data_IF_056239104950
#
_entry.id   IF_056239104950
#
_cell.length_a   1.000
_cell.length_b   1.000
_cell.length_c   1.000
_cell.angle_alpha   90.00
_cell.angle_beta   90.00
_cell.angle_gamma   90.00
#
_symmetry.space_group_name_H-M   'P 1'
#
loop_
_entity.id
_entity.type
_entity.pdbx_description
1 polymer ?
#
# COMPACT_ATOMS: atom_id res chain seq x y z
N UNK A 1 21.00 29.60 22.79
CA UNK A 1 21.03 28.37 22.91
C UNK A 1 19.71 27.66 22.70
N UNK A 2 18.46 28.26 23.50
CA UNK A 2 17.19 27.33 23.53
C UNK A 2 16.88 27.43 22.10
N UNK A 3 16.46 28.48 21.31
CA UNK A 3 16.11 27.67 20.19
C UNK A 3 16.60 27.15 18.93
N UNK A 4 18.03 26.98 19.20
CA UNK A 4 18.76 25.89 18.41
C UNK A 4 18.44 24.58 18.59
N UNK A 5 18.28 23.92 20.21
CA UNK A 5 17.83 23.07 20.59
C UNK A 5 16.11 22.91 20.17
N UNK A 6 15.63 23.66 20.36
CA UNK A 6 14.05 23.66 19.66
C UNK A 6 14.04 22.63 18.37
N UNK A 7 14.34 23.81 17.16
CA UNK A 7 14.85 22.99 16.01
C UNK A 7 15.30 21.89 15.61
N UNK A 8 16.43 21.65 16.47
CA UNK A 8 17.11 20.12 16.38
C UNK A 8 15.98 19.12 16.72
N UNK A 9 14.91 19.45 18.26
CA UNK A 9 14.19 18.53 18.29
C UNK A 9 12.86 18.17 17.16
N UNK A 10 12.73 19.05 16.98
CA UNK A 10 11.48 19.31 15.54
C UNK A 10 12.12 18.60 14.20
N UNK A 11 13.43 18.57 13.72
CA UNK A 11 14.28 18.50 12.84
C UNK A 11 14.15 16.30 12.85
N UNK A 12 14.66 16.06 14.48
CA UNK A 12 14.49 14.14 14.13
C UNK A 12 12.73 13.52 14.88
N UNK A 13 12.25 14.84 15.53
CA UNK A 13 10.85 14.32 15.37
C UNK A 13 10.56 14.11 13.86
N UNK A 14 10.09 15.13 12.66
CA UNK A 14 10.00 14.80 11.26
C UNK A 14 10.82 14.03 10.56
N UNK A 15 12.19 13.43 10.85
CA UNK A 15 12.50 12.86 10.67
C UNK A 15 12.26 11.43 10.80
N UNK A 16 11.61 11.23 12.25
CA UNK A 16 11.26 9.60 12.56
C UNK A 16 9.68 9.27 12.29
N UNK A 17 8.93 10.57 11.61
CA UNK A 17 7.79 10.27 11.13
C UNK A 17 7.52 9.78 9.95
N UNK A 18 8.43 9.56 9.01
CA UNK A 18 8.29 8.58 7.53
C UNK A 18 8.60 7.29 8.14
N UNK A 19 8.49 6.60 8.68
CA UNK A 19 8.92 5.24 8.28
C UNK A 19 7.25 4.71 8.64
N UNK A 20 6.65 3.93 7.49
CA UNK A 20 5.81 3.23 7.26
C UNK A 20 6.04 1.76 7.13
N UNK A 21 5.59 0.53 7.43
CA UNK A 21 5.73 -0.29 7.21
C UNK A 21 3.95 -0.84 7.46
N UNK A 22 3.72 -1.60 5.88
CA UNK A 22 2.43 -2.94 6.10
C UNK A 22 2.73 -3.94 5.85
N UNK A 23 2.37 -5.26 6.08
CA UNK A 23 2.62 -6.41 5.97
C UNK A 23 1.46 -7.20 5.37
N UNK A 24 1.36 -7.24 4.17
CA UNK A 24 0.34 -8.45 3.61
C UNK A 24 0.28 -9.64 4.67
N UNK A 25 -1.02 -10.25 4.51
CA UNK A 25 -0.59 -11.76 4.86
C UNK A 25 -0.25 -12.71 3.42
N UNK A 26 0.19 -13.74 4.45
CA UNK A 26 1.24 -14.34 3.36
C UNK A 26 -0.04 -14.78 2.23
N UNK A 27 0.70 -14.94 0.86
CA UNK A 27 -0.41 -15.31 -0.17
C UNK A 27 -0.67 -17.03 -0.17
N UNK A 28 -2.13 -16.99 -0.30
CA UNK A 28 -2.39 -18.10 0.22
C UNK A 28 -2.48 -19.31 -1.26
N UNK A 29 -1.75 -18.85 -2.55
CA UNK A 29 -1.50 -19.32 -3.70
C UNK A 29 -0.77 -18.33 -4.40
N UNK A 30 -0.33 -19.11 -5.58
CA UNK A 30 1.19 -18.41 -6.38
C UNK A 30 1.06 -17.17 -6.77
N UNK A 31 -0.22 -16.72 -7.17
CA UNK A 31 -0.71 -15.85 -8.21
C UNK A 31 -2.02 -15.15 -7.64
N UNK A 32 -2.13 -13.82 -7.72
CA UNK A 32 -3.66 -13.25 -7.41
C UNK A 32 -3.54 -11.96 -8.39
N UNK A 33 -4.28 -12.04 -9.45
CA UNK A 33 -4.19 -10.99 -10.30
C UNK A 33 -5.63 -10.03 -9.69
N UNK A 34 -5.90 -9.24 -9.31
CA UNK A 34 -7.22 -8.46 -8.93
C UNK A 34 -8.24 -8.35 -10.16
N UNK A 35 -9.42 -8.64 -10.14
CA UNK A 35 -10.43 -8.11 -10.80
C UNK A 35 -10.62 -6.76 -10.91
N UNK A 36 -10.99 -6.11 -12.33
CA UNK A 36 -11.47 -4.87 -12.88
C UNK A 36 -12.98 -4.36 -12.40
N UNK A 37 -13.74 -5.06 -12.11
CA UNK A 37 -14.74 -4.97 -11.69
C UNK A 37 -15.32 -5.95 -11.12
N UNK A 38 -15.57 -5.72 -9.91
CA UNK A 38 -16.28 -6.08 -8.85
C UNK A 38 -17.75 -6.23 -8.65
N UNK A 39 -17.96 -6.77 -9.52
CA UNK A 39 -19.88 -6.94 -10.35
C UNK A 39 -20.96 -7.94 -9.10
N UNK A 40 -19.90 -8.44 -8.20
CA UNK A 40 -20.61 -8.74 -6.60
C UNK A 40 -20.12 -8.12 -5.54
N UNK A 41 -21.07 -7.41 -4.74
CA UNK A 41 -20.32 -6.28 -3.85
C UNK A 41 -20.60 -7.36 -2.53
N UNK A 42 -19.41 -8.00 -2.47
CA UNK A 42 -18.70 -8.41 -1.51
C UNK A 42 -17.46 -7.75 -0.77
N UNK A 43 -17.26 -7.85 0.26
CA UNK A 43 -16.36 -7.05 0.77
C UNK A 43 -15.03 -8.04 1.42
N UNK A 44 -14.35 -8.25 0.71
CA UNK A 44 -13.59 -8.45 1.47
C UNK A 44 -12.06 -7.36 1.79
N UNK A 45 -10.87 -8.24 2.91
CA UNK A 45 -9.73 -7.47 3.15
C UNK A 45 -8.74 -7.41 1.35
N UNK A 46 -9.26 -7.04 0.94
CA UNK A 46 -7.88 -6.40 -0.38
C UNK A 46 -9.15 -6.37 -1.31
N UNK A 47 -8.78 -7.41 -2.53
CA UNK A 47 -9.33 -7.42 -3.92
C UNK A 47 -10.06 -8.62 -4.35
N UNK A 48 -10.92 -8.86 -4.91
CA UNK A 48 -10.54 -10.44 -5.55
C UNK A 48 -9.80 -10.89 -6.42
N UNK A 49 -9.42 -12.07 -6.71
CA UNK A 49 -8.56 -12.76 -7.66
C UNK A 49 -9.66 -12.81 -8.66
N UNK A 50 -8.77 -12.79 -10.09
CA UNK A 50 -9.43 -13.52 -10.72
C UNK A 50 -9.45 -14.90 -11.40
N UNK A 51 -9.81 -15.32 -11.76
CA UNK A 51 -10.38 -16.83 -11.82
C UNK A 51 -8.82 -17.22 -12.61
N UNK A 52 -7.94 -18.18 -11.91
CA UNK A 52 -6.36 -18.46 -12.32
C UNK A 52 -6.72 -19.13 -13.52
N UNK A 53 -7.50 -19.92 -14.21
CA UNK A 53 -7.80 -20.17 -15.51
C UNK A 53 -7.61 -19.13 -16.78
N UNK A 54 -8.45 -18.01 -16.29
CA UNK A 54 -8.41 -16.55 -16.90
C UNK A 54 -6.89 -15.75 -16.61
N UNK A 55 -6.33 -15.60 -16.04
CA UNK A 55 -4.76 -14.80 -16.05
C UNK A 55 -3.84 -15.13 -17.12
N UNK A 56 -3.35 -14.08 -17.67
CA UNK A 56 -2.74 -14.29 -18.61
C UNK A 56 -1.34 -13.42 -18.41
N UNK A 57 -0.40 -13.71 -18.85
CA UNK A 57 1.37 -13.35 -19.31
C UNK A 57 0.84 -11.22 -18.54
N UNK A 58 0.37 -10.88 -19.71
CA UNK A 58 0.13 -9.69 -20.00
C UNK A 58 -1.22 -9.04 -19.00
N UNK A 59 -1.22 -9.88 -17.86
CA UNK A 59 -1.84 -9.30 -16.63
C UNK A 59 -0.79 -8.68 -15.39
N UNK A 60 0.52 -9.56 -15.59
CA UNK A 60 2.01 -9.15 -14.66
C UNK A 60 2.49 -8.22 -14.76
N UNK A 61 2.48 -7.30 -16.11
CA UNK A 61 2.92 -6.15 -16.90
C UNK A 61 2.48 -5.06 -16.51
N UNK A 62 3.07 -4.47 -15.50
CA UNK A 62 3.09 -3.06 -14.87
C UNK A 62 3.37 -1.56 -16.50
N UNK A 63 2.26 -1.60 -16.93
CA UNK A 63 2.55 -0.45 -18.01
C UNK A 63 2.77 0.64 -17.61
N UNK A 64 3.95 1.94 -17.75
CA UNK A 64 4.53 2.48 -17.53
C UNK A 64 3.64 3.74 -17.19
N UNK A 65 2.23 4.04 -17.80
CA UNK A 65 1.42 4.54 -17.87
C UNK A 65 0.13 4.43 -16.89
N UNK A 66 0.23 3.34 -16.16
CA UNK A 66 -0.51 2.87 -15.24
C UNK A 66 -0.92 3.55 -14.39
N UNK A 67 -2.43 3.90 -13.51
CA UNK A 67 -2.63 4.84 -12.52
C UNK A 67 -1.73 4.55 -11.72
N UNK A 68 -0.57 5.52 -10.93
CA UNK A 68 0.05 5.31 -9.35
C UNK A 68 -0.98 5.59 -8.28
N UNK A 69 -1.91 5.30 -8.26
CA UNK A 69 -2.16 5.09 -6.73
C UNK A 69 -1.05 4.19 -5.85
N UNK A 70 -0.52 5.29 -5.87
CA UNK A 70 0.17 5.17 -4.18
C UNK A 70 -1.02 5.09 -3.61
N UNK A 71 -1.03 3.87 -3.15
CA UNK A 71 -1.57 4.04 -1.74
C UNK A 71 -0.72 4.31 -0.02
N UNK A 72 0.14 5.33 -0.25
CA UNK A 72 0.62 6.18 0.47
C UNK A 72 0.51 7.57 0.24
N UNK A 73 -0.54 8.11 0.60
CA UNK A 73 -0.99 9.11 0.70
C UNK A 73 -2.57 9.12 1.68
N UNK A 74 -2.28 8.60 2.55
CA UNK A 74 -3.00 8.80 4.02
C UNK A 74 -1.88 9.06 4.63
N UNK A 75 -1.28 10.30 4.86
CA UNK A 75 -0.68 10.65 5.95
C UNK A 75 -1.73 10.41 7.25
N UNK A 76 -1.00 10.45 8.61
CA UNK A 76 -1.74 10.52 9.11
C UNK A 76 -2.69 9.35 10.03
N UNK A 77 -2.89 8.04 10.22
CA UNK A 77 -2.89 7.96 11.48
C UNK A 77 -2.26 6.77 12.60
N UNK A 78 -2.24 6.95 13.34
CA UNK A 78 -0.93 6.05 14.70
C UNK A 78 -1.35 4.42 14.90
N UNK A 79 -0.58 4.20 13.76
CA UNK A 79 -0.81 2.77 14.41
C UNK A 79 0.74 2.32 14.92
N UNK A 80 0.64 2.13 16.45
CA UNK A 80 1.35 1.46 17.24
C UNK A 80 1.22 0.28 17.15
N UNK A 81 1.84 -0.76 17.47
CA UNK A 81 2.39 -2.48 17.45
C UNK A 81 0.98 -2.66 17.83
#
# INVERSE_FOLDING_TARGET
MKSAHFLVTLAIFALASFIASAYDPSPLQDFCVAVDDPEKALFVNGKFCKDPMQVKAEDFFLHWGGHWTLQETHTTLLDPM
#
